data_IF_850556665636
#
_entry.id   IF_850556665636
#
_cell.length_a   1.000
_cell.length_b   1.000
_cell.length_c   1.000
_cell.angle_alpha   90.00
_cell.angle_beta   90.00
_cell.angle_gamma   90.00
#
_symmetry.space_group_name_H-M   'P 1'
#
loop_
_entity.id
_entity.type
_entity.pdbx_description
1 polymer ?
#
# COMPACT_ATOMS: atom_id res chain seq x y z
N UNK A 1 -17.79 32.60 9.81
CA UNK A 1 -16.63 31.90 10.60
C UNK A 1 -15.95 31.05 9.02
N UNK A 2 -14.91 32.03 8.58
CA UNK A 2 -14.11 31.39 7.17
C UNK A 2 -13.27 30.47 8.29
N UNK A 3 -13.67 28.72 7.77
CA UNK A 3 -12.13 27.89 8.37
C UNK A 3 -11.16 28.14 7.59
N UNK A 4 -9.66 28.35 7.63
CA UNK A 4 -8.73 28.43 7.02
C UNK A 4 -8.49 27.56 6.16
N UNK A 5 -8.85 27.24 4.98
CA UNK A 5 -8.43 26.14 3.85
C UNK A 5 -7.33 25.44 4.08
N UNK A 6 -7.93 24.05 4.57
CA UNK A 6 -6.48 23.07 4.76
C UNK A 6 -5.69 23.04 3.87
N UNK A 7 -4.07 23.13 3.89
CA UNK A 7 -3.75 23.23 3.03
C UNK A 7 -2.94 22.09 2.10
N UNK A 8 -2.88 22.05 0.58
CA UNK A 8 -2.83 21.33 -0.12
C UNK A 8 -2.21 20.34 0.22
N UNK A 9 -2.48 18.67 0.29
CA UNK A 9 -1.99 17.67 0.64
C UNK A 9 -0.66 17.32 -0.71
N UNK A 10 0.89 17.25 0.68
CA UNK A 10 1.78 17.30 -0.14
C UNK A 10 2.21 15.91 -0.67
N UNK A 11 2.30 15.87 -2.11
CA UNK A 11 2.21 15.34 -3.60
C UNK A 11 3.89 14.51 -3.00
N UNK A 12 4.00 13.27 -1.99
CA UNK A 12 5.54 13.16 -1.33
C UNK A 12 5.32 11.75 -1.60
N UNK A 13 6.62 11.27 -1.51
CA UNK A 13 6.90 9.68 -1.24
C UNK A 13 7.20 9.37 0.18
N UNK A 14 6.76 8.72 0.95
CA UNK A 14 7.17 8.04 2.01
C UNK A 14 7.38 6.95 1.48
N UNK A 15 8.60 6.23 2.34
CA UNK A 15 9.16 4.77 2.55
C UNK A 15 8.76 4.48 3.66
N UNK A 16 8.51 3.01 3.58
CA UNK A 16 7.85 1.71 5.02
C UNK A 16 8.87 1.05 5.23
N UNK A 17 9.52 0.25 6.16
CA UNK A 17 9.80 -1.06 5.80
C UNK A 17 9.38 -1.95 7.14
N UNK A 18 9.18 -3.34 6.65
CA UNK A 18 8.55 -3.94 7.67
C UNK A 18 9.22 -5.20 7.89
N UNK A 19 10.49 -5.41 9.03
CA UNK A 19 11.27 -6.55 9.12
C UNK A 19 10.51 -7.91 9.61
N UNK A 20 9.53 -7.41 11.19
CA UNK A 20 8.87 -8.06 11.56
C UNK A 20 7.53 -7.95 11.46
N UNK A 21 6.45 -8.74 11.32
CA UNK A 21 5.04 -9.04 11.05
C UNK A 21 4.97 -8.84 12.39
N UNK A 22 3.83 -7.67 12.60
CA UNK A 22 2.83 -7.38 14.36
C UNK A 22 1.97 -8.75 14.11
N UNK A 23 2.00 -10.20 14.41
CA UNK A 23 1.04 -11.42 14.34
C UNK A 23 -0.23 -11.01 14.94
N UNK A 24 -0.22 -10.13 15.92
CA UNK A 24 -1.44 -9.52 16.88
C UNK A 24 -1.97 -8.79 16.48
N UNK A 25 -1.60 -7.40 15.18
CA UNK A 25 -2.23 -6.76 14.43
C UNK A 25 -3.31 -7.56 13.11
N UNK A 26 -3.03 -8.77 13.21
CA UNK A 26 -3.41 -8.96 11.86
C UNK A 26 -5.24 -9.32 12.35
N UNK A 27 -5.74 -9.14 10.85
CA UNK A 27 -6.91 -9.08 10.82
C UNK A 27 -7.29 -9.86 10.08
N UNK A 28 -8.59 -10.92 10.49
CA UNK A 28 -9.65 -11.97 8.63
C UNK A 28 -10.09 -10.59 7.88
N UNK A 29 -10.33 -11.69 7.05
CA UNK A 29 -11.38 -10.50 6.07
C UNK A 29 -12.87 -10.23 6.43
N UNK A 30 -13.46 -9.38 6.31
CA UNK A 30 -14.55 -9.33 6.90
C UNK A 30 -15.45 -10.58 5.84
N UNK A 31 -16.60 -10.86 7.26
CA UNK A 31 -17.54 -11.50 6.53
C UNK A 31 -18.52 -11.42 5.03
N UNK A 32 -18.58 -12.35 4.29
CA UNK A 32 -19.08 -11.99 2.68
C UNK A 32 -17.79 -11.35 2.20
N UNK A 33 -17.12 -11.08 2.21
CA UNK A 33 -16.31 -11.12 1.36
C UNK A 33 -15.17 -12.38 1.27
N UNK A 34 -14.51 -12.11 -0.17
CA UNK A 34 -13.59 -13.23 -0.91
C UNK A 34 -12.19 -12.91 -1.07
N UNK A 35 -11.09 -13.48 -1.33
CA UNK A 35 -9.84 -12.77 -1.86
C UNK A 35 -9.22 -13.94 -3.02
N UNK A 36 -8.63 -13.23 -4.24
CA UNK A 36 -8.67 -14.13 -5.53
C UNK A 36 -7.22 -13.45 -6.22
N UNK A 37 -6.77 -14.73 -6.41
CA UNK A 37 -5.67 -13.81 -7.78
C UNK A 37 -6.48 -12.80 -8.82
N UNK A 38 -6.18 -11.83 -9.25
CA UNK A 38 -6.53 -11.28 -10.66
C UNK A 38 -6.13 -12.22 -11.68
N UNK A 39 -6.85 -12.16 -12.72
CA UNK A 39 -7.26 -13.30 -13.82
C UNK A 39 -6.26 -12.96 -15.09
N UNK A 40 -5.75 -13.41 -16.00
CA UNK A 40 -5.36 -12.45 -17.60
C UNK A 40 -6.60 -11.48 -18.10
N UNK A 41 -7.46 -11.87 -18.38
CA UNK A 41 -8.99 -11.27 -18.52
C UNK A 41 -8.90 -10.27 -17.92
N UNK A 42 -8.66 -9.99 -16.61
CA UNK A 42 -9.10 -8.63 -15.33
C UNK A 42 -8.43 -8.05 -15.50
N UNK A 43 -7.46 -8.11 -16.53
CA UNK A 43 -6.21 -6.48 -16.15
C UNK A 43 -6.53 -5.11 -16.10
N UNK A 44 -7.77 -4.83 -17.00
CA UNK A 44 -8.77 -3.79 -17.19
C UNK A 44 -9.38 -3.53 -16.17
N UNK A 45 -9.67 -4.10 -15.19
CA UNK A 45 -10.95 -4.40 -14.19
C UNK A 45 -9.36 -3.91 -12.81
N UNK A 46 -8.63 -4.73 -13.07
CA UNK A 46 -7.50 -3.85 -11.95
C UNK A 46 -7.21 -1.78 -12.65
N UNK A 47 -6.93 -1.90 -13.65
CA UNK A 47 -6.80 -0.66 -14.10
C UNK A 47 -7.97 0.34 -13.12
N UNK A 48 -8.65 -0.01 -13.20
CA UNK A 48 -10.17 0.56 -13.10
C UNK A 48 -10.55 0.73 -11.70
N UNK A 49 -9.76 0.00 -11.15
CA UNK A 49 -9.92 0.11 -9.37
C UNK A 49 -8.85 1.10 -9.40
N UNK A 50 -7.64 1.45 -9.99
CA UNK A 50 -6.80 2.36 -9.92
C UNK A 50 -7.45 3.92 -10.31
N UNK A 51 -7.94 3.56 -11.23
CA UNK A 51 -8.32 5.23 -12.01
C UNK A 51 -9.73 6.16 -11.22
N UNK A 52 -10.00 5.30 -10.05
CA UNK A 52 -10.75 6.09 -8.95
C UNK A 52 -10.85 7.39 -9.30
N UNK A 53 -11.53 8.12 -8.67
CA UNK A 53 -11.87 9.92 -8.83
C UNK A 53 -10.25 10.79 -8.36
N UNK A 54 -10.33 10.83 -7.29
CA UNK A 54 -9.42 10.91 -6.39
C UNK A 54 -7.53 10.82 -7.18
N UNK A 55 -7.40 10.02 -7.60
CA UNK A 55 -5.98 9.42 -8.13
C UNK A 55 -5.77 9.84 -9.40
N UNK A 56 -6.39 11.14 -10.30
CA UNK A 56 -6.00 11.61 -11.58
C UNK A 56 -5.18 11.23 -12.95
N UNK A 57 -5.09 9.28 -12.50
CA UNK A 57 -4.17 8.89 -13.49
C UNK A 57 -5.09 8.42 -14.72
N UNK A 58 -4.94 8.69 -15.83
CA UNK A 58 -5.34 8.19 -17.15
C UNK A 58 -5.02 6.59 -17.41
N UNK A 59 -6.41 6.38 -18.06
CA UNK A 59 -5.91 4.95 -18.53
C UNK A 59 -4.86 4.72 -19.32
N UNK A 60 -4.07 5.45 -20.25
CA UNK A 60 -2.83 5.39 -20.97
C UNK A 60 -1.87 5.64 -19.93
N UNK A 61 -2.43 6.42 -19.21
CA UNK A 61 -0.97 6.44 -17.77
C UNK A 61 -0.73 5.27 -17.32
N UNK A 62 -1.80 4.56 -16.60
CA UNK A 62 -2.07 3.17 -16.09
C UNK A 62 -1.67 1.96 -17.00
N UNK A 63 -1.99 2.17 -18.84
CA UNK A 63 -1.33 1.04 -19.50
C UNK A 63 0.33 1.60 -19.75
N UNK A 64 1.13 2.60 -19.86
CA UNK A 64 2.58 2.68 -19.38
C UNK A 64 2.77 2.49 -18.40
N UNK A 65 2.39 2.46 -17.60
CA UNK A 65 3.07 1.73 -16.01
C UNK A 65 2.84 0.57 -16.05
N UNK A 66 1.75 -0.50 -16.75
CA UNK A 66 1.98 -1.40 -16.52
C UNK A 66 2.86 -2.18 -17.58
N UNK A 67 3.14 -1.85 -18.85
CA UNK A 67 3.60 -2.13 -19.63
C UNK A 67 5.26 -1.90 -19.14
N UNK A 68 5.99 -0.72 -18.41
CA UNK A 68 7.00 -0.65 -18.16
C UNK A 68 7.58 -1.14 -16.77
N UNK A 69 6.55 -1.68 -15.79
CA UNK A 69 6.91 -2.11 -14.82
C UNK A 69 6.36 -3.75 -14.80
N UNK A 70 5.26 -4.05 -14.87
CA UNK A 70 4.51 -5.52 -14.65
C UNK A 70 4.87 -6.24 -16.40
N UNK A 71 4.64 -5.69 -16.87
CA UNK A 71 4.58 -6.86 -18.50
C UNK A 71 5.77 -7.29 -18.40
N UNK A 72 6.98 -6.87 -17.92
CA UNK A 72 8.86 -7.47 -18.73
C UNK A 72 8.72 -9.00 -18.03
N UNK A 73 8.17 -8.84 -16.73
CA UNK A 73 7.64 -10.37 -15.91
C UNK A 73 6.87 -11.18 -16.54
N UNK A 74 6.09 -11.32 -17.17
CA UNK A 74 5.43 -11.98 -17.88
C UNK A 74 3.94 -11.98 -16.52
N UNK A 75 3.59 -13.54 -16.56
CA UNK A 75 2.54 -13.97 -15.96
C UNK A 75 2.75 -13.43 -14.04
N UNK A 76 4.14 -13.10 -14.03
CA UNK A 76 4.61 -12.77 -12.14
C UNK A 76 3.19 -12.12 -11.55
N UNK A 77 3.06 -10.79 -12.65
CA UNK A 77 1.74 -9.64 -12.37
C UNK A 77 0.50 -10.54 -11.55
N UNK A 78 -0.34 -11.91 -12.48
CA UNK A 78 -1.44 -12.67 -12.57
C UNK A 78 -1.04 -13.15 -11.05
N UNK A 79 -0.14 -13.81 -11.42
CA UNK A 79 0.63 -14.59 -9.76
C UNK A 79 0.17 -14.00 -8.60
N UNK A 80 0.84 -12.63 -8.70
CA UNK A 80 0.93 -11.82 -7.05
C UNK A 80 -0.52 -11.47 -6.98
N UNK A 81 -0.96 -10.41 -8.08
CA UNK A 81 -1.92 -9.30 -7.82
C UNK A 81 -3.67 -10.04 -7.56
N UNK A 82 -3.79 -10.08 -6.29
CA UNK A 82 -4.74 -10.17 -5.35
C UNK A 82 -6.25 -8.78 -5.15
N UNK A 83 -7.11 -9.58 -6.12
CA UNK A 83 -8.56 -8.96 -5.66
C UNK A 83 -8.90 -9.28 -4.39
N UNK A 84 -10.02 -8.20 -3.72
CA UNK A 84 -10.92 -8.71 -3.05
C UNK A 84 -12.19 -8.70 -3.49
N UNK A 85 -12.98 -9.29 -3.08
CA UNK A 85 -14.16 -9.68 -4.23
C UNK A 85 -15.58 -9.42 -2.56
N UNK A 86 -16.24 -8.69 -3.25
CA UNK A 86 -17.88 -8.62 -2.33
C UNK A 86 -18.51 -10.42 -2.51
N UNK A 87 -19.48 -10.39 -2.53
CA UNK A 87 -20.50 -11.20 -2.35
C UNK A 87 -21.19 -11.75 -3.70
N UNK A 88 -20.83 -10.72 -4.66
CA UNK A 88 -20.57 -10.92 -5.91
C UNK A 88 -19.81 -11.18 -6.88
N UNK A 89 -18.88 -11.55 -6.26
CA UNK A 89 -17.87 -11.82 -6.78
C UNK A 89 -16.73 -10.51 -7.84
N UNK A 90 -17.69 -9.53 -7.59
CA UNK A 90 -17.13 -8.00 -7.82
C UNK A 90 -16.08 -7.29 -7.01
N UNK A 91 -14.86 -7.38 -7.72
CA UNK A 91 -13.83 -7.04 -7.12
C UNK A 91 -13.77 -5.17 -6.37
N UNK A 92 -13.45 -5.28 -5.82
CA UNK A 92 -14.19 -3.61 -4.71
C UNK A 92 -12.53 -3.88 -3.90
N UNK A 93 -11.75 -3.96 -4.07
CA UNK A 93 -10.07 -3.92 -3.48
C UNK A 93 -8.97 -4.44 -4.09
N UNK A 94 -7.50 -4.38 -4.31
CA UNK A 94 -6.61 -4.64 -4.73
C UNK A 94 -5.35 -4.28 -3.85
N UNK A 95 -4.41 -5.40 -3.85
CA UNK A 95 -3.27 -5.67 -3.17
C UNK A 95 -2.34 -6.45 -3.66
N UNK A 96 -0.57 -6.46 -3.72
CA UNK A 96 -0.18 -8.15 -3.47
C UNK A 96 1.50 -7.37 -2.91
N UNK A 97 2.11 -8.60 -3.01
CA UNK A 97 3.61 -8.65 -2.73
C UNK A 97 4.46 -8.99 -4.29
N UNK A 98 5.16 -7.76 -4.59
CA UNK A 98 5.57 -7.65 -5.86
C UNK A 98 7.26 -8.27 -5.36
N UNK A 99 7.97 -9.14 -5.91
CA UNK A 99 8.89 -9.76 -5.81
C UNK A 99 9.49 -10.59 -7.13
N UNK A 100 9.95 -9.60 -7.94
CA UNK A 100 10.56 -10.38 -9.12
C UNK A 100 12.23 -10.84 -8.50
N UNK A 101 13.18 -11.47 -9.17
CA UNK A 101 13.68 -11.98 -8.96
C UNK A 101 15.05 -11.37 -8.50
N UNK A 102 16.08 -11.34 -7.67
CA UNK A 102 16.91 -10.42 -7.30
C UNK A 102 16.55 -8.39 -6.91
N UNK A 103 15.11 -8.48 -6.88
CA UNK A 103 14.72 -7.60 -6.48
C UNK A 103 14.05 -7.78 -4.91
N UNK A 104 13.86 -5.98 -4.36
CA UNK A 104 13.23 -6.02 -2.93
C UNK A 104 11.95 -6.64 -3.01
N UNK A 105 11.52 -6.96 -1.93
CA UNK A 105 10.10 -7.31 -1.36
C UNK A 105 9.37 -6.36 -1.59
N UNK A 106 7.98 -5.87 -2.01
CA UNK A 106 7.29 -4.52 -1.92
C UNK A 106 5.75 -5.05 -1.95
N UNK A 107 5.27 -4.62 -0.85
CA UNK A 107 4.03 -4.49 -0.63
C UNK A 107 3.38 -3.66 -1.49
N UNK A 108 2.60 -3.84 -2.77
CA UNK A 108 2.23 -3.08 -3.93
C UNK A 108 0.69 -3.41 -4.06
N UNK A 109 0.71 -1.67 -4.73
CA UNK A 109 -0.85 -0.84 -5.19
C UNK A 109 -1.91 -1.71 -4.20
N UNK A 110 -1.89 -1.09 -2.91
CA UNK A 110 -3.16 -1.15 -2.12
C UNK A 110 -4.34 -0.44 -1.96
N UNK A 111 -5.09 -1.05 -2.49
CA UNK A 111 -6.27 -0.15 -3.07
C UNK A 111 -7.76 -0.57 -2.68
N UNK A 112 -8.59 0.13 -1.67
CA UNK A 112 -10.12 -0.45 -2.20
C UNK A 112 -11.03 0.58 -2.25
N UNK A 113 -12.11 0.17 -3.06
CA UNK A 113 -13.27 1.34 -3.64
C UNK A 113 -13.35 2.44 -2.04
N UNK A 114 -13.65 3.67 -2.72
CA UNK A 114 -13.98 4.49 -1.69
C UNK A 114 -14.97 4.82 -0.80
N UNK A 115 -16.20 3.92 -1.37
CA UNK A 115 -17.23 3.18 -1.27
C UNK A 115 -17.00 1.91 -0.06
N UNK A 116 -16.21 1.46 0.08
CA UNK A 116 -16.02 0.35 0.95
C UNK A 116 -14.66 0.57 2.12
N UNK A 117 -14.70 1.53 1.61
CA UNK A 117 -13.28 2.40 2.68
C UNK A 117 -14.31 2.04 4.35
N UNK A 118 -13.15 1.96 5.34
CA UNK A 118 -13.46 2.10 6.36
C UNK A 118 -14.23 0.75 7.48
N UNK A 119 -14.28 -0.19 6.72
CA UNK A 119 -14.57 -1.42 6.92
C UNK A 119 -13.68 -2.44 7.44
N UNK A 120 -12.42 -2.00 7.69
CA UNK A 120 -11.12 -2.83 7.88
C UNK A 120 -10.47 -3.66 6.46
N UNK A 121 -11.55 -3.59 5.30
CA UNK A 121 -11.12 -3.86 4.35
C UNK A 121 -9.54 -4.38 4.01
N UNK A 122 -8.74 -3.16 3.55
CA UNK A 122 -7.30 -2.65 3.52
C UNK A 122 -6.61 -3.64 4.49
N UNK A 123 -6.96 -3.17 5.85
CA UNK A 123 -5.96 -3.98 6.88
C UNK A 123 -6.54 -5.58 7.12
N UNK A 124 -7.86 -5.95 6.50
CA UNK A 124 -7.31 -7.42 6.30
C UNK A 124 -6.91 -7.97 4.78
N UNK A 125 -7.12 -7.41 3.68
CA UNK A 125 -6.25 -7.28 2.48
C UNK A 125 -4.36 -7.39 3.04
N UNK A 126 -4.05 -6.78 3.43
CA UNK A 126 -2.42 -6.63 3.75
C UNK A 126 -2.46 -7.76 5.14
N UNK A 127 -3.18 -8.07 5.82
CA UNK A 127 -2.89 -9.28 6.59
C UNK A 127 -2.72 -10.37 5.94
N UNK A 128 -3.99 -10.47 5.37
CA UNK A 128 -3.62 -11.93 4.16
C UNK A 128 -2.14 -11.93 3.00
N UNK A 129 -1.84 -10.95 3.25
CA UNK A 129 -0.88 -10.78 1.80
C UNK A 129 0.45 -11.16 2.67
N UNK A 130 0.68 -10.55 4.20
CA UNK A 130 1.75 -10.65 4.56
C UNK A 130 1.84 -11.77 5.50
N UNK A 131 0.82 -12.80 6.12
CA UNK A 131 0.85 -13.50 7.02
C UNK A 131 1.51 -15.20 6.81
N UNK A 132 1.67 -15.00 5.57
CA UNK A 132 2.32 -16.61 5.18
C UNK A 132 3.77 -16.59 4.75
N UNK A 133 3.84 -15.07 4.74
CA UNK A 133 5.22 -14.83 3.90
C UNK A 133 6.62 -15.25 4.26
N UNK A 134 7.40 -15.92 3.85
CA UNK A 134 8.70 -16.44 4.44
C UNK A 134 9.38 -15.42 5.13
N UNK A 135 10.30 -15.62 6.06
CA UNK A 135 11.40 -14.91 6.59
C UNK A 135 12.04 -14.72 5.87
N UNK A 136 12.59 -15.86 4.77
CA UNK A 136 13.51 -14.95 3.13
C UNK A 136 13.20 -13.81 2.68
N UNK A 137 11.63 -13.26 2.55
CA UNK A 137 10.91 -12.23 1.86
C UNK A 137 11.31 -11.09 2.83
N UNK A 138 11.46 -11.13 4.11
CA UNK A 138 11.85 -9.80 4.59
C UNK A 138 13.14 -9.59 4.72
N UNK A 139 13.25 -7.95 4.33
CA UNK A 139 12.38 -7.13 5.07
C UNK A 139 11.31 -6.85 3.59
N UNK A 140 10.34 -6.06 3.79
CA UNK A 140 9.06 -6.14 2.54
C UNK A 140 9.00 -4.62 3.08
N UNK A 141 9.15 -4.01 2.04
CA UNK A 141 9.10 -2.31 1.64
C UNK A 141 7.65 -1.96 1.16
N UNK A 142 7.10 -0.41 1.36
CA UNK A 142 6.20 0.13 0.81
C UNK A 142 6.48 1.69 0.58
N UNK A 143 5.75 1.82 -1.05
CA UNK A 143 5.88 3.29 -0.90
C UNK A 143 4.09 4.19 -0.51
N UNK A 144 4.23 4.41 0.31
CA UNK A 144 3.10 5.80 0.58
C UNK A 144 3.10 7.13 0.42
N UNK A 145 2.45 7.88 0.81
CA UNK A 145 2.13 9.44 0.61
C UNK A 145 1.40 9.80 2.24
N UNK A 146 1.68 11.09 2.24
CA UNK A 146 1.27 11.87 3.72
C UNK A 146 -0.24 11.72 3.37
N UNK A 147 -1.35 11.87 2.21
CA UNK A 147 -2.83 11.72 2.30
C UNK A 147 -3.43 10.33 2.95
N UNK A 148 -2.21 9.66 2.83
CA UNK A 148 -2.59 7.85 2.85
C UNK A 148 -2.41 7.57 4.69
N UNK A 149 -2.74 8.81 6.01
CA UNK A 149 -2.10 8.70 6.87
C UNK A 149 -2.92 7.65 7.34
N UNK A 150 -4.40 7.07 7.28
CA UNK A 150 -4.79 6.11 7.87
C UNK A 150 -4.32 5.03 7.30
N UNK A 151 -3.62 4.50 6.20
CA UNK A 151 -2.89 3.37 5.41
C UNK A 151 -1.66 3.38 6.29
N UNK A 152 -0.66 4.73 6.93
CA UNK A 152 0.41 5.09 7.43
C UNK A 152 0.34 4.08 8.97
N UNK A 153 -0.76 4.70 9.08
CA UNK A 153 -1.05 3.96 11.00
C UNK A 153 -1.36 2.60 10.72
N UNK A 154 -2.10 1.88 9.54
CA UNK A 154 -2.57 0.33 9.41
C UNK A 154 -1.27 -0.28 9.21
N UNK A 155 -0.02 0.58 8.51
CA UNK A 155 0.95 -0.19 8.33
C UNK A 155 1.68 -0.34 9.48
N UNK A 156 1.93 0.95 10.22
CA UNK A 156 2.42 0.87 11.65
C UNK A 156 1.98 -0.31 12.93
N UNK A 157 0.48 -0.29 12.94
CA UNK A 157 0.12 -1.36 13.42
C UNK A 157 0.90 -2.53 13.26
N UNK A 158 0.71 -3.03 11.99
CA UNK A 158 1.56 -4.73 11.31
C UNK A 158 2.64 -4.87 11.73
N UNK A 159 3.84 -3.51 11.74
CA UNK A 159 5.25 -3.77 12.43
C UNK A 159 5.98 -2.92 11.29
N UNK A 160 5.03 -2.11 10.01
CA UNK A 160 5.84 -1.42 9.24
C UNK A 160 6.58 -0.38 9.93
N UNK A 161 7.95 0.54 9.93
CA UNK A 161 8.41 1.74 10.84
C UNK A 161 8.61 2.31 9.18
N UNK A 162 8.56 3.92 9.59
CA UNK A 162 9.06 4.74 8.84
C UNK A 162 10.49 4.54 7.94
N UNK A 163 11.11 5.10 7.20
CA UNK A 163 12.44 4.69 6.75
C UNK A 163 12.72 6.31 6.74
N UNK A 164 14.34 6.65 7.77
CA UNK A 164 14.66 7.85 7.95
C UNK A 164 15.46 8.14 6.78
N UNK A 165 15.55 9.25 5.67
CA UNK A 165 16.29 10.74 4.67
C UNK A 165 17.61 10.17 5.17
N UNK A 166 19.03 9.93 3.97
CA UNK A 166 18.49 9.26 2.78
C UNK A 166 17.89 7.97 2.72
N UNK A 167 17.01 7.85 1.69
CA UNK A 167 16.83 6.48 1.80
C UNK A 167 15.34 6.22 0.37
N UNK A 168 16.15 5.25 -0.46
CA UNK A 168 15.38 4.66 -2.05
C UNK A 168 15.25 3.30 -1.75
N UNK A 169 14.85 2.59 -2.75
CA UNK A 169 14.63 1.27 -3.06
C UNK A 169 14.11 0.74 -4.29
N UNK A 170 13.50 1.45 -5.11
CA UNK A 170 13.04 1.49 -6.48
C UNK A 170 13.46 2.60 -7.63
N UNK A 171 14.49 3.70 -6.99
CA UNK A 171 14.71 5.20 -7.67
C UNK A 171 13.66 6.11 -7.12
N UNK A 172 12.63 5.77 -6.55
CA UNK A 172 11.56 6.90 -5.72
C UNK A 172 12.21 7.45 -4.58
N UNK A 173 11.87 9.18 -4.21
CA UNK A 173 12.56 9.10 -3.37
C UNK A 173 11.81 9.09 -2.18
N UNK A 174 12.61 9.33 -0.73
CA UNK A 174 12.39 9.35 0.61
C UNK A 174 11.91 10.83 0.89
N UNK A 175 10.80 11.24 0.74
CA UNK A 175 10.92 12.69 1.77
C UNK A 175 9.98 12.90 2.67
N UNK A 176 10.10 11.76 4.06
CA UNK A 176 9.25 11.58 5.32
C UNK A 176 9.51 12.76 5.70
N UNK A 177 10.62 13.71 5.94
CA UNK A 177 10.75 15.06 6.51
C UNK A 177 9.76 15.93 6.17
N UNK A 178 9.20 15.97 4.87
CA UNK A 178 8.21 17.26 4.64
C UNK A 178 6.79 16.44 5.14
N UNK A 179 7.18 15.17 5.05
CA UNK A 179 5.74 14.26 4.80
C UNK A 179 5.27 14.58 6.82
N UNK A 180 6.28 14.43 7.71
CA UNK A 180 6.06 14.33 9.08
C UNK A 180 4.60 15.41 9.78
N UNK A 181 5.40 16.66 9.39
CA UNK A 181 4.32 17.68 9.75
C UNK A 181 2.46 17.32 9.22
N UNK A 182 2.31 16.59 8.08
CA UNK A 182 1.43 16.65 7.84
C UNK A 182 0.82 15.24 8.55
N UNK A 183 1.49 14.17 8.67
CA UNK A 183 1.35 12.93 9.39
C UNK A 183 0.99 13.74 11.11
N UNK A 184 1.50 14.03 11.43
CA UNK A 184 1.27 14.94 12.69
C UNK A 184 0.38 15.51 13.37
N UNK A 185 -0.66 15.89 12.50
CA UNK A 185 -1.76 16.94 12.29
C UNK A 185 -3.06 15.59 12.14
N UNK A 186 -2.97 15.17 11.33
CA UNK A 186 -3.97 14.11 10.86
C UNK A 186 -4.31 12.58 11.84
N UNK A 187 -3.06 12.43 12.48
CA UNK A 187 -3.23 11.04 12.79
C UNK A 187 -3.48 11.72 14.56
N UNK A 188 -4.20 10.78 15.09
CA UNK A 188 -4.35 10.91 16.65
C UNK A 188 -3.04 11.05 17.09
N UNK A 189 -2.73 11.94 18.07
CA UNK A 189 -2.02 11.87 19.26
C UNK A 189 -1.01 10.56 19.20
N UNK A 190 -1.93 9.47 20.40
CA UNK A 190 -0.77 8.54 20.54
C UNK A 190 -0.49 7.38 18.98
N UNK A 191 -1.38 7.91 18.35
CA UNK A 191 -0.98 6.84 17.09
C UNK A 191 0.05 7.12 16.17
N UNK A 192 0.67 8.77 15.96
CA UNK A 192 1.79 9.45 15.60
C UNK A 192 3.03 8.99 16.24
N UNK A 193 2.74 9.26 17.80
CA UNK A 193 3.67 9.13 18.76
C UNK A 193 4.10 7.34 18.82
N UNK A 194 3.27 6.23 18.05
CA UNK A 194 3.85 5.22 17.98
C UNK A 194 4.49 5.00 17.04
N UNK A 195 4.66 5.82 15.59
CA UNK A 195 5.81 5.46 14.28
C UNK A 195 6.91 5.69 14.96
N UNK A 196 7.33 4.50 14.30
CA UNK A 196 9.23 4.76 14.10
C UNK A 196 9.57 4.82 13.51
N UNK A 197 11.03 5.79 13.34
CA UNK A 197 11.50 6.24 12.38
C UNK A 197 12.88 5.24 12.24
N UNK A 198 13.55 4.42 11.80
CA UNK A 198 14.37 3.39 11.14
C UNK A 198 15.76 4.04 9.76
N UNK A 199 16.60 3.53 9.72
CA UNK A 199 17.50 3.49 8.64
C UNK A 199 17.01 2.21 7.60
N UNK A 200 17.64 2.53 6.75
CA UNK A 200 17.24 1.80 5.76
C UNK A 200 17.64 0.43 5.47
N UNK A 201 19.25 0.43 5.99
CA UNK A 201 20.21 -0.83 6.50
C UNK A 201 19.95 -0.85 7.56
N UNK A 202 19.69 -2.21 8.43
CA UNK A 202 20.52 -2.19 9.50
C UNK A 202 21.75 -2.25 9.46
N UNK A 203 22.91 -1.41 9.59
CA UNK A 203 24.34 -1.78 10.59
C UNK A 203 24.66 -3.33 10.38
#
# INVERSE_FOLDING_TARGET
MDHPAEPPIPHKSILMVCRTLNHAALRPLPEGLTMRLCRPDELDVWKELQAAPRDGSSREALDRYYDKWFAPYGDLFFHSCTFVCDQSGTPIGTGFIWKPEGQPTLLHWIKVLQAHEGRGIGRALVSQLMRDLPQSDYPVYLHTQPASYRAVKLYSDLGFDLVAPPGSIDGRPNELAEALPYLERHLRPEDFRRLRIVPLKEG
#
